data_IF_157121149478
#
_entry.id   IF_157121149478
#
_cell.length_a   1.000
_cell.length_b   1.000
_cell.length_c   1.000
_cell.angle_alpha   90.00
_cell.angle_beta   90.00
_cell.angle_gamma   90.00
#
_symmetry.space_group_name_H-M   'P 1'
#
loop_
_entity.id
_entity.type
_entity.pdbx_description
1 polymer ?
#
# COMPACT_ATOMS: atom_id res chain seq x y z
N UNK A 1 -14.55 -1.92 20.50
CA UNK A 1 -13.70 -1.71 19.33
C UNK A 1 -14.53 -2.81 18.40
N UNK A 2 -14.65 -2.34 17.09
CA UNK A 2 -15.01 -3.32 16.53
C UNK A 2 -14.26 -4.38 15.41
N UNK A 3 -14.77 -5.80 15.31
CA UNK A 3 -13.96 -6.60 14.20
C UNK A 3 -13.21 -5.95 13.64
N UNK A 4 -13.98 -4.69 12.74
CA UNK A 4 -13.39 -4.58 11.20
C UNK A 4 -12.46 -3.03 11.52
N UNK A 5 -12.19 -2.83 12.77
CA UNK A 5 -11.00 -2.30 13.10
C UNK A 5 -9.68 -3.20 13.21
N UNK A 6 -10.11 -4.44 14.04
CA UNK A 6 -9.07 -5.43 14.30
C UNK A 6 -8.37 -6.22 12.90
N UNK A 7 -9.07 -6.38 12.29
CA UNK A 7 -8.48 -6.74 10.73
C UNK A 7 -8.01 -5.57 10.31
N UNK A 8 -8.26 -4.49 9.66
CA UNK A 8 -7.72 -3.39 9.11
C UNK A 8 -6.23 -3.04 9.77
N UNK A 9 -6.07 -3.04 11.27
CA UNK A 9 -4.71 -2.99 11.50
C UNK A 9 -3.88 -4.32 11.35
N UNK A 10 -4.58 -5.43 11.50
CA UNK A 10 -3.49 -6.80 11.18
C UNK A 10 -3.30 -6.26 9.96
N UNK A 11 -3.44 -6.23 8.55
CA UNK A 11 -3.30 -5.73 6.99
C UNK A 11 -2.28 -5.52 7.11
N UNK A 12 -2.69 -3.95 7.85
CA UNK A 12 -1.75 -2.64 7.64
C UNK A 12 -0.19 -3.08 8.40
N UNK A 13 -0.06 -4.11 9.51
CA UNK A 13 0.87 -4.48 10.24
C UNK A 13 1.58 -5.58 8.88
N UNK A 14 0.81 -6.63 8.38
CA UNK A 14 1.26 -7.30 7.52
C UNK A 14 2.32 -6.91 6.11
N UNK A 15 1.34 -5.57 5.63
CA UNK A 15 2.02 -4.70 4.50
C UNK A 15 3.66 -4.10 5.30
N UNK A 16 3.60 -4.21 6.25
CA UNK A 16 5.03 -3.42 6.99
C UNK A 16 6.25 -4.40 6.60
N UNK A 17 5.30 -5.81 7.54
CA UNK A 17 6.29 -7.11 7.48
C UNK A 17 6.34 -7.71 5.98
N UNK A 18 5.91 -7.47 5.12
CA UNK A 18 6.12 -7.83 3.89
C UNK A 18 6.97 -6.76 3.09
N UNK A 19 7.23 -4.97 3.14
CA UNK A 19 8.08 -4.59 2.55
C UNK A 19 9.20 -4.83 3.64
N UNK A 20 9.66 -4.87 4.81
CA UNK A 20 10.32 -5.26 5.54
C UNK A 20 11.11 -6.49 4.94
N UNK A 21 10.54 -7.51 4.89
CA UNK A 21 11.11 -8.83 4.46
C UNK A 21 11.34 -8.28 2.53
N UNK A 22 11.71 -7.51 2.06
CA UNK A 22 11.84 -6.64 0.25
C UNK A 22 10.35 -6.93 -0.40
N UNK A 23 9.64 -7.55 -0.29
CA UNK A 23 8.71 -7.40 -0.74
C UNK A 23 8.00 -6.22 -1.85
N UNK A 24 8.74 -6.22 -2.58
CA UNK A 24 7.99 -4.51 -3.13
C UNK A 24 6.36 -4.56 -3.31
N UNK A 25 5.75 -4.07 -2.47
CA UNK A 25 4.40 -3.71 -2.33
C UNK A 25 3.69 -2.14 -2.60
N UNK A 26 2.93 -1.67 -3.00
CA UNK A 26 2.59 -0.67 -3.16
C UNK A 26 0.83 -0.81 -3.16
N UNK A 27 0.12 -0.51 -1.79
CA UNK A 27 -0.94 -0.32 -1.46
C UNK A 27 -1.80 0.75 -2.23
N UNK A 28 -2.58 -0.10 -3.17
CA UNK A 28 -3.74 1.13 -3.87
C UNK A 28 -5.46 1.11 -3.58
N UNK A 29 -5.33 2.27 -2.74
CA UNK A 29 -6.16 3.06 -1.93
C UNK A 29 -8.23 3.76 -2.88
N UNK A 30 -8.68 3.63 -2.15
CA UNK A 30 -10.06 4.57 -2.57
C UNK A 30 -10.13 5.46 -1.30
N UNK A 31 -10.89 6.52 -1.70
CA UNK A 31 -11.06 8.36 -1.16
C UNK A 31 -11.68 7.69 -0.11
N UNK A 32 -12.99 6.90 -0.02
CA UNK A 32 -14.46 6.94 0.52
C UNK A 32 -14.03 5.86 1.98
N UNK A 33 -13.13 5.55 2.51
CA UNK A 33 -12.75 5.21 4.10
C UNK A 33 -11.24 4.37 4.13
N UNK A 34 -10.22 5.00 3.57
CA UNK A 34 -8.95 4.01 3.36
C UNK A 34 -8.10 4.17 3.93
N UNK A 35 -7.68 5.43 3.88
CA UNK A 35 -6.13 6.57 3.74
C UNK A 35 -6.28 6.59 5.45
N UNK A 36 -7.18 6.63 6.52
CA UNK A 36 -7.02 6.62 7.74
C UNK A 36 -6.50 5.44 8.44
N UNK A 37 -6.85 4.51 8.23
CA UNK A 37 -6.14 3.03 8.62
C UNK A 37 -5.19 2.79 8.34
N UNK A 38 -4.61 3.40 6.88
CA UNK A 38 -3.03 2.86 6.15
C UNK A 38 -2.16 3.75 6.62
N UNK A 39 -2.95 5.17 7.33
CA UNK A 39 -1.58 5.96 7.74
C UNK A 39 -0.32 5.52 8.89
N UNK A 40 -0.10 4.19 9.39
CA UNK A 40 0.76 3.75 9.82
C UNK A 40 1.59 2.92 8.97
N UNK A 41 1.55 3.01 8.12
CA UNK A 41 2.70 2.44 6.77
C UNK A 41 2.76 3.40 6.19
N UNK A 42 2.03 4.58 5.19
CA UNK A 42 2.43 6.04 4.88
C UNK A 42 3.86 6.32 6.12
N UNK A 43 3.64 6.50 6.80
CA UNK A 43 4.07 7.24 8.14
C UNK A 43 5.74 6.36 7.77
N UNK A 44 5.87 5.21 7.67
CA UNK A 44 6.92 4.08 8.05
C UNK A 44 7.63 4.18 6.41
N UNK A 45 6.58 3.92 4.99
CA UNK A 45 6.55 3.91 3.53
C UNK A 45 6.30 5.12 3.26
N UNK A 46 6.88 5.96 3.09
CA UNK A 46 6.25 7.71 2.47
C UNK A 46 6.81 7.52 1.02
N UNK A 47 5.36 7.46 0.39
CA UNK A 47 5.48 7.38 -1.11
C UNK A 47 5.26 6.03 -1.49
N UNK A 48 4.92 5.00 -0.66
CA UNK A 48 4.58 3.32 -1.02
C UNK A 48 3.07 3.51 -1.42
N UNK A 49 2.08 4.77 -1.46
CA UNK A 49 0.75 4.91 -1.72
C UNK A 49 0.54 5.32 -2.92
N UNK A 50 -0.78 4.54 -3.47
CA UNK A 50 -1.60 5.01 -4.37
C UNK A 50 -3.30 5.23 -4.47
N UNK A 51 -3.70 6.41 -3.86
CA UNK A 51 -4.61 7.29 -4.15
C UNK A 51 -5.35 7.31 -5.45
N UNK A 52 -6.76 6.75 -5.70
CA UNK A 52 -7.36 6.83 -6.95
C UNK A 52 -8.96 7.79 -6.93
N UNK A 53 -8.58 8.19 -5.57
CA UNK A 53 -10.07 8.75 -5.22
C UNK A 53 -11.22 8.38 -5.60
N UNK A 54 -12.31 8.43 -6.00
CA UNK A 54 -13.71 8.19 -6.33
C UNK A 54 -13.50 7.15 -7.47
N UNK A 55 -12.52 7.00 -8.38
CA UNK A 55 -11.98 6.65 -9.29
C UNK A 55 -11.96 5.04 -9.15
N UNK A 56 -12.67 4.25 -8.02
CA UNK A 56 -12.47 3.19 -7.67
C UNK A 56 -12.06 1.78 -8.79
N UNK A 57 -13.66 2.37 -9.95
CA UNK A 57 -13.46 1.38 -11.04
C UNK A 57 -11.74 1.80 -12.10
N UNK A 58 -10.86 2.30 -11.61
CA UNK A 58 -9.75 2.59 -12.07
C UNK A 58 -8.86 1.71 -11.29
N UNK A 59 -9.30 0.98 -10.23
CA UNK A 59 -8.05 0.77 -9.43
C UNK A 59 -7.69 -0.33 -9.90
N UNK A 60 -8.16 -1.26 -10.15
CA UNK A 60 -7.59 -2.44 -11.25
C UNK A 60 -7.01 -2.44 -11.89
N UNK A 61 -6.87 -1.38 -12.83
CA UNK A 61 -6.29 -0.79 -13.65
C UNK A 61 -4.71 0.05 -13.89
N UNK A 62 -4.99 0.57 -12.24
CA UNK A 62 -3.66 0.81 -11.94
C UNK A 62 -2.88 0.22 -11.27
N UNK A 63 -3.40 -0.47 -10.36
CA UNK A 63 -2.70 -2.11 -10.33
C UNK A 63 -1.67 -2.74 -10.94
N UNK A 64 -2.31 -2.77 -12.58
CA UNK A 64 -2.04 -3.71 -13.61
C UNK A 64 -1.26 -3.40 -13.96
N UNK A 65 -0.96 -1.55 -14.00
CA UNK A 65 -0.02 -0.57 -14.62
C UNK A 65 1.19 -0.61 -13.80
N UNK A 66 0.93 -0.44 -12.49
CA UNK A 66 2.07 -0.76 -11.41
C UNK A 66 2.71 -2.41 -11.27
N UNK A 67 1.98 -3.23 -11.88
CA UNK A 67 2.70 -4.52 -12.15
C UNK A 67 3.02 -4.65 -13.00
N UNK A 68 3.09 -3.89 -14.35
CA UNK A 68 3.55 -4.41 -15.68
C UNK A 68 4.64 -2.91 -15.69
N UNK A 69 4.81 -2.18 -15.08
CA UNK A 69 5.63 -1.02 -15.89
C UNK A 69 6.50 -0.91 -15.15
N UNK A 70 7.39 -1.74 -14.03
CA UNK A 70 8.56 -1.74 -13.55
C UNK A 70 8.07 -1.46 -11.71
N UNK A 71 8.92 -2.76 -11.22
CA UNK A 71 9.27 -2.38 -9.47
C UNK A 71 9.40 -0.86 -9.20
N UNK A 72 7.72 -1.01 -8.40
CA UNK A 72 7.72 0.54 -7.61
C UNK A 72 9.16 1.17 -6.73
N UNK A 73 10.64 0.83 -7.24
CA UNK A 73 11.90 1.31 -6.80
C UNK A 73 11.80 2.44 -5.72
N UNK A 74 11.29 2.47 -3.98
CA UNK A 74 11.16 2.98 -3.29
C UNK A 74 13.00 3.51 -2.95
N UNK A 75 13.36 4.70 -2.78
CA UNK A 75 14.44 5.06 -2.71
C UNK A 75 15.04 4.62 -1.20
N UNK A 76 14.16 4.20 -0.25
CA UNK A 76 14.70 3.23 0.88
C UNK A 76 14.77 1.83 0.90
N UNK A 77 14.92 1.25 -0.46
CA UNK A 77 14.76 -0.66 -0.59
C UNK A 77 16.14 -0.60 -0.76
N UNK A 78 17.11 -1.21 0.18
CA UNK A 78 18.64 -1.74 0.47
C UNK A 78 18.32 -2.66 -1.33
N UNK A 79 19.50 -1.85 -2.51
CA UNK A 79 20.34 -2.93 -3.81
C UNK A 79 20.77 -4.43 -2.67
N UNK A 80 19.59 -5.53 -2.94
CA UNK A 80 20.73 -6.69 -3.04
C UNK A 80 21.21 -6.96 -4.25
N UNK A 81 22.32 -6.60 -3.97
CA UNK A 81 23.42 -7.03 -5.12
C UNK A 81 23.36 -8.28 -5.96
#
# INVERSE_FOLDING_TARGET
MSNAEHLASVMVQAFIDAVDRGVDLVPVVADSTSTAKIAPFIKQFPGRLVNVGIAEQSMVGTAAGLALGAKWRSPVTPRRS
#
